data_IF_472060080761
#
_entry.id   IF_472060080761
#
_cell.length_a   1.000
_cell.length_b   1.000
_cell.length_c   1.000
_cell.angle_alpha   90.00
_cell.angle_beta   90.00
_cell.angle_gamma   90.00
#
_symmetry.space_group_name_H-M   'P 1'
#
loop_
_entity.id
_entity.type
_entity.pdbx_description
1 polymer ?
#
# COMPACT_ATOMS: atom_id res chain seq x y z
N UNK A 1 1.17 -44.15 -18.85
CA UNK A 1 -0.28 -43.43 -18.73
C UNK A 1 -0.49 -42.75 -17.69
N UNK A 2 -0.31 -41.25 -17.93
CA UNK A 2 -0.79 -40.35 -16.50
C UNK A 2 -2.09 -39.62 -16.62
N UNK A 3 -2.80 -39.97 -16.25
CA UNK A 3 -4.09 -38.91 -16.55
C UNK A 3 -3.64 -37.71 -15.69
N UNK A 4 -4.04 -36.52 -16.59
CA UNK A 4 -4.01 -35.33 -16.21
C UNK A 4 -5.77 -34.82 -15.72
N UNK A 5 -5.57 -34.55 -14.35
CA UNK A 5 -7.30 -34.00 -13.55
C UNK A 5 -7.35 -32.79 -13.56
N UNK A 6 -7.77 -32.50 -14.88
CA UNK A 6 -8.28 -31.07 -14.80
C UNK A 6 -9.46 -30.45 -13.81
N UNK A 7 -9.26 -29.72 -12.67
CA UNK A 7 -9.88 -29.44 -11.70
C UNK A 7 -10.56 -28.75 -12.55
N UNK A 8 -11.80 -28.67 -13.26
CA UNK A 8 -12.87 -27.49 -13.37
C UNK A 8 -13.46 -26.26 -12.68
N UNK A 9 -12.37 -24.96 -13.30
CA UNK A 9 -12.69 -23.68 -12.96
C UNK A 9 -14.45 -23.74 -12.32
N UNK A 10 -14.76 -23.53 -11.10
CA UNK A 10 -16.29 -23.23 -10.83
C UNK A 10 -16.91 -21.78 -11.48
N UNK A 11 -17.66 -21.96 -12.09
CA UNK A 11 -18.18 -20.58 -12.74
C UNK A 11 -18.52 -19.46 -11.35
N UNK A 12 -17.35 -18.41 -11.49
CA UNK A 12 -18.09 -17.30 -10.40
C UNK A 12 -19.04 -16.47 -10.61
N UNK A 13 -20.03 -16.90 -10.01
CA UNK A 13 -21.34 -16.15 -9.98
C UNK A 13 -20.95 -14.77 -9.95
N UNK A 14 -20.96 -14.20 -11.06
CA UNK A 14 -21.02 -12.48 -10.66
C UNK A 14 -22.47 -11.90 -10.30
N UNK A 15 -21.80 -11.63 -8.63
CA UNK A 15 -22.76 -10.97 -7.61
C UNK A 15 -22.73 -9.88 -8.57
N UNK A 16 -24.11 -8.87 -9.25
CA UNK A 16 -24.09 -7.60 -9.42
C UNK A 16 -23.74 -6.96 -8.44
N UNK A 17 -23.11 -5.51 -8.81
CA UNK A 17 -22.57 -4.96 -7.70
C UNK A 17 -23.96 -4.21 -7.27
N UNK A 18 -24.48 -3.64 -6.33
CA UNK A 18 -25.46 -2.55 -5.88
C UNK A 18 -25.07 -1.26 -6.67
N UNK A 19 -25.81 -0.27 -7.24
CA UNK A 19 -25.05 1.12 -7.02
C UNK A 19 -25.14 1.65 -6.31
N UNK A 20 -23.94 2.55 -6.71
CA UNK A 20 -23.59 3.67 -5.04
C UNK A 20 -24.19 4.30 -4.95
N UNK A 21 -24.81 4.48 -3.58
CA UNK A 21 -26.07 5.83 -3.18
C UNK A 21 -25.44 6.83 -3.73
N UNK A 22 -26.60 7.77 -4.09
CA UNK A 22 -25.77 9.25 -4.62
C UNK A 22 -25.73 10.35 -3.75
N UNK A 23 -25.78 10.24 -2.56
CA UNK A 23 -25.31 10.83 -1.22
C UNK A 23 -24.07 10.05 -0.79
N UNK A 24 -23.31 9.00 -1.38
CA UNK A 24 -22.16 8.63 -0.80
C UNK A 24 -20.96 9.57 -0.87
N UNK A 25 -20.19 10.14 0.23
CA UNK A 25 -18.97 10.53 0.79
C UNK A 25 -18.60 10.33 1.72
N UNK A 26 -18.20 9.08 1.63
CA UNK A 26 -17.90 8.09 3.13
C UNK A 26 -16.18 7.55 2.21
N UNK A 27 -15.18 8.24 2.36
CA UNK A 27 -13.71 7.36 2.13
C UNK A 27 -13.56 6.16 3.50
N UNK A 28 -12.48 5.29 2.66
CA UNK A 28 -12.30 4.01 3.52
C UNK A 28 -12.00 4.34 4.84
N UNK A 29 -11.31 5.52 5.18
CA UNK A 29 -11.15 6.39 6.18
C UNK A 29 -11.90 6.55 7.41
N UNK A 30 -12.90 7.27 6.59
CA UNK A 30 -14.32 7.57 7.45
C UNK A 30 -15.17 5.84 7.83
N UNK A 31 -15.15 5.04 6.69
CA UNK A 31 -15.46 3.88 7.22
C UNK A 31 -14.69 3.06 8.64
N UNK A 32 -13.69 3.00 8.35
CA UNK A 32 -12.90 2.81 9.67
C UNK A 32 -13.03 3.47 10.99
N UNK A 33 -13.18 4.39 10.69
CA UNK A 33 -13.58 5.78 12.06
C UNK A 33 -14.92 5.23 12.58
N UNK A 34 -15.73 5.14 12.12
CA UNK A 34 -17.31 4.86 12.17
C UNK A 34 -16.82 3.08 12.70
N UNK A 35 -16.91 2.35 12.10
CA UNK A 35 -16.40 0.73 13.35
C UNK A 35 -15.60 0.86 14.38
N UNK A 36 -14.69 2.07 15.05
CA UNK A 36 -14.01 2.05 15.82
C UNK A 36 -14.58 2.96 16.57
N UNK A 37 -15.39 3.92 16.39
CA UNK A 37 -16.44 4.62 17.21
C UNK A 37 -17.69 3.56 17.48
N UNK A 38 -17.66 2.53 16.86
CA UNK A 38 -18.54 1.57 17.59
C UNK A 38 -20.38 2.12 17.07
N UNK A 39 -20.39 2.65 15.53
CA UNK A 39 -21.45 3.32 14.96
C UNK A 39 -21.28 2.14 14.67
N UNK A 40 -20.82 1.08 13.96
CA UNK A 40 -20.69 0.23 12.96
C UNK A 40 -20.61 -1.25 13.30
N UNK A 41 -21.14 -2.52 13.29
CA UNK A 41 -20.44 -3.55 13.50
C UNK A 41 -19.47 -4.11 12.10
N UNK A 42 -20.08 -3.95 11.36
CA UNK A 42 -19.07 -4.02 9.91
C UNK A 42 -19.21 -3.52 8.47
N UNK A 43 -18.60 -3.73 7.85
CA UNK A 43 -18.80 -2.93 6.34
C UNK A 43 -18.45 -3.86 5.17
N UNK A 44 -19.46 -3.96 4.28
CA UNK A 44 -19.16 -5.04 3.55
C UNK A 44 -18.48 -4.37 1.99
N UNK A 45 -18.69 -5.16 1.40
CA UNK A 45 -17.70 -5.10 0.33
C UNK A 45 -18.37 -4.04 -0.61
N UNK A 46 -19.67 -4.14 -1.12
CA UNK A 46 -19.91 -2.68 -1.65
C UNK A 46 -19.41 -1.68 -1.33
N UNK A 47 -19.54 -1.23 -0.10
CA UNK A 47 -19.35 -0.18 0.94
C UNK A 47 -18.12 0.43 0.74
N UNK A 48 -16.96 -0.67 0.87
CA UNK A 48 -15.61 -0.75 0.61
C UNK A 48 -15.01 0.10 -1.01
N UNK A 49 -15.77 -0.59 -1.87
CA UNK A 49 -15.90 -0.38 -3.26
C UNK A 49 -16.39 0.95 -3.34
N UNK A 50 -17.70 1.42 -2.95
CA UNK A 50 -18.13 2.88 -3.09
C UNK A 50 -16.97 4.04 -2.63
N UNK A 51 -16.19 3.73 -1.04
CA UNK A 51 -15.46 4.45 -0.68
C UNK A 51 -14.36 4.68 -1.70
N UNK A 52 -14.07 3.40 -2.09
CA UNK A 52 -12.68 3.27 -3.32
C UNK A 52 -12.65 4.57 -4.64
N UNK A 53 -13.81 4.01 -4.72
CA UNK A 53 -14.86 4.75 -6.14
C UNK A 53 -14.84 6.14 -5.64
N UNK A 54 -15.34 6.41 -4.45
CA UNK A 54 -15.76 8.00 -4.24
C UNK A 54 -13.90 8.51 -3.86
N UNK A 55 -12.71 8.01 -3.74
CA UNK A 55 -11.64 8.11 -3.31
C UNK A 55 -11.04 8.49 -4.58
N UNK A 56 -11.26 7.53 -5.65
CA UNK A 56 -10.47 7.55 -7.03
C UNK A 56 -11.13 8.82 -7.62
N UNK A 57 -12.54 9.26 -7.38
CA UNK A 57 -12.98 10.44 -8.26
C UNK A 57 -12.78 11.81 -7.33
N UNK A 58 -11.86 11.81 -6.68
CA UNK A 58 -11.27 12.79 -5.55
C UNK A 58 -10.29 12.99 -6.57
N UNK A 59 -9.12 12.12 -7.07
CA UNK A 59 -7.89 11.94 -7.45
C UNK A 59 -7.54 12.77 -8.86
N UNK A 60 -7.32 14.20 -9.11
CA UNK A 60 -7.75 15.06 -10.39
C UNK A 60 -7.28 14.02 -11.83
N UNK A 61 -7.69 14.04 -12.49
CA UNK A 61 -7.65 13.09 -13.77
C UNK A 61 -6.04 13.69 -14.57
N UNK A 62 -5.12 14.70 -13.87
CA UNK A 62 -3.98 15.27 -14.49
C UNK A 62 -3.10 14.03 -14.02
N UNK A 63 -3.14 13.66 -12.74
CA UNK A 63 -2.31 12.86 -12.01
C UNK A 63 -1.80 11.75 -12.43
N UNK A 64 -0.91 11.41 -12.10
CA UNK A 64 0.08 10.16 -12.71
C UNK A 64 -0.36 9.31 -11.38
N UNK A 65 -1.13 8.08 -11.88
CA UNK A 65 -0.87 6.86 -11.24
C UNK A 65 0.31 6.21 -10.49
N UNK A 66 0.91 5.37 -9.71
CA UNK A 66 1.79 4.90 -9.22
C UNK A 66 2.28 3.36 -10.09
N UNK A 67 3.42 3.12 -10.93
CA UNK A 67 3.73 1.98 -11.26
C UNK A 67 4.64 1.52 -10.80
N UNK A 68 4.72 -0.16 -10.83
CA UNK A 68 6.16 -0.50 -10.32
C UNK A 68 7.07 -0.32 -10.69
N UNK A 69 8.11 -0.46 -10.26
CA UNK A 69 9.56 0.61 -10.10
C UNK A 69 10.00 1.92 -10.74
N UNK A 70 8.70 2.57 -10.04
CA UNK A 70 8.84 4.17 -9.79
C UNK A 70 9.65 4.63 -8.71
N UNK A 71 10.60 5.51 -8.72
CA UNK A 71 11.10 6.03 -7.83
C UNK A 71 11.13 7.32 -7.40
N UNK A 72 10.45 7.60 -6.16
CA UNK A 72 10.65 8.97 -5.60
C UNK A 72 10.78 9.68 -4.64
N UNK A 73 11.37 10.87 -4.69
CA UNK A 73 12.34 11.51 -3.84
C UNK A 73 11.51 12.43 -2.74
N UNK A 74 11.79 12.28 -2.01
CA UNK A 74 10.94 13.10 -0.81
C UNK A 74 11.31 14.76 -0.85
N UNK A 75 10.60 15.43 -0.93
CA UNK A 75 10.73 17.03 -1.27
C UNK A 75 11.37 17.61 -0.21
N UNK A 76 10.71 17.46 1.02
CA UNK A 76 10.89 18.19 2.29
C UNK A 76 10.70 16.81 2.92
N UNK A 77 10.96 17.61 4.27
CA UNK A 77 11.24 16.07 5.42
C UNK A 77 9.55 16.39 6.07
N UNK A 78 9.08 14.78 6.06
CA UNK A 78 7.37 14.71 6.56
C UNK A 78 7.09 13.62 7.13
N UNK A 79 6.75 13.36 8.12
CA UNK A 79 6.03 12.14 9.10
C UNK A 79 5.25 11.73 7.85
N UNK A 80 5.60 10.16 8.22
CA UNK A 80 5.13 9.25 7.49
C UNK A 80 4.58 7.85 8.14
N UNK A 81 3.58 7.36 7.61
CA UNK A 81 3.15 6.27 8.27
C UNK A 81 3.98 4.89 7.78
N UNK A 82 4.74 3.78 8.37
CA UNK A 82 5.19 2.88 7.85
C UNK A 82 4.83 1.48 8.52
N UNK A 83 4.66 0.37 7.89
CA UNK A 83 4.02 -1.03 8.12
C UNK A 83 5.34 -1.98 8.21
N UNK A 84 5.06 -2.78 9.62
CA UNK A 84 6.03 -3.93 9.76
C UNK A 84 5.77 -4.96 9.10
N UNK A 85 6.51 -6.27 8.56
CA UNK A 85 5.99 -7.37 8.14
C UNK A 85 6.68 -8.43 9.05
N UNK A 86 5.44 -9.38 9.76
CA UNK A 86 5.96 -10.33 10.34
C UNK A 86 5.44 -11.79 9.89
N UNK A 87 6.13 -12.74 10.82
CA UNK A 87 6.01 -13.79 10.57
C UNK A 87 4.36 -14.08 11.29
N UNK A 88 3.55 -13.48 11.66
CA UNK A 88 2.52 -13.65 12.90
C UNK A 88 1.26 -13.05 12.01
N UNK A 89 -0.25 -13.52 12.75
CA UNK A 89 -1.48 -12.69 12.05
C UNK A 89 -1.69 -11.40 12.14
N UNK A 90 -0.65 -10.40 12.27
CA UNK A 90 -0.46 -9.15 12.66
C UNK A 90 0.29 -8.70 11.78
N UNK A 91 0.16 -7.16 10.98
CA UNK A 91 1.16 -6.12 10.74
C UNK A 91 1.14 -5.44 11.76
N UNK A 92 2.43 -5.16 12.25
CA UNK A 92 2.85 -3.61 13.12
C UNK A 92 2.93 -2.70 12.47
N UNK A 93 3.37 -1.38 12.62
CA UNK A 93 3.70 0.13 12.00
C UNK A 93 4.22 1.06 12.68
N UNK A 94 4.23 1.87 12.63
CA UNK A 94 4.41 3.12 13.36
C UNK A 94 4.52 4.49 12.65
N UNK A 95 5.18 5.51 12.96
CA UNK A 95 5.48 6.94 12.36
C UNK A 95 6.72 7.14 12.61
N UNK A 96 7.16 7.56 11.15
CA UNK A 96 8.76 8.07 11.34
C UNK A 96 9.06 9.33 10.47
N UNK A 97 10.32 10.36 10.60
CA UNK A 97 9.99 11.02 9.79
C UNK A 97 11.07 10.92 8.86
N UNK A 98 10.32 11.02 6.86
CA UNK A 98 11.51 10.43 6.05
C UNK A 98 11.32 12.09 5.71
N UNK A 99 12.89 12.35 5.90
CA UNK A 99 14.24 13.41 5.02
C UNK A 99 13.85 14.11 3.85
N UNK A 100 14.20 14.80 3.48
CA UNK A 100 14.09 15.34 2.13
C UNK A 100 15.37 14.93 1.85
N UNK A 101 14.83 14.27 0.35
CA UNK A 101 15.97 13.63 -1.09
C UNK A 101 16.12 12.17 -0.90
N UNK A 102 15.30 11.42 1.00
CA UNK A 102 15.00 10.11 0.71
C UNK A 102 14.35 9.60 -0.64
N UNK A 103 14.71 8.34 -0.62
CA UNK A 103 14.06 7.73 -1.96
C UNK A 103 13.39 6.78 -1.33
N UNK A 104 12.22 6.40 -1.99
CA UNK A 104 11.02 4.95 -1.88
C UNK A 104 11.12 5.08 -3.25
N UNK A 105 10.63 3.30 -3.72
CA UNK A 105 10.74 3.09 -4.99
C UNK A 105 9.32 1.61 -4.59
N UNK A 106 8.10 1.47 -5.40
CA UNK A 106 6.81 0.88 -5.71
C UNK A 106 7.49 -0.44 -5.83
N UNK A 107 7.43 -1.19 -5.45
CA UNK A 107 7.55 -2.26 -5.24
C UNK A 107 6.42 -3.30 -5.85
N UNK A 108 5.50 -3.29 -5.56
CA UNK A 108 3.88 -3.91 -5.93
C UNK A 108 3.73 -3.36 -7.84
N UNK A 109 3.41 -3.91 -8.08
CA UNK A 109 2.36 -4.16 -9.15
C UNK A 109 0.76 -4.01 -8.53
N UNK A 110 0.33 -2.78 -9.21
CA UNK A 110 -1.04 -1.82 -8.82
C UNK A 110 -1.99 -3.46 -9.14
N UNK A 111 -2.61 -3.41 -8.25
CA UNK A 111 -3.81 -4.73 -8.00
C UNK A 111 -5.00 -3.66 -9.05
N UNK A 112 -4.60 -2.63 -9.50
CA UNK A 112 -5.82 -2.21 -10.22
C UNK A 112 -4.81 -0.97 -11.07
N UNK A 113 -5.62 -0.60 -12.35
CA UNK A 113 -5.21 0.44 -13.58
C UNK A 113 -4.88 1.95 -12.70
N UNK A 114 -5.70 2.31 -12.00
CA UNK A 114 -6.12 3.53 -10.80
C UNK A 114 -6.05 2.94 -9.40
N UNK A 115 -4.93 2.92 -9.22
CA UNK A 115 -5.00 2.46 -7.85
C UNK A 115 -5.00 4.02 -7.12
N UNK A 116 -5.22 4.05 -5.57
CA UNK A 116 -5.46 4.57 -4.83
C UNK A 116 -4.24 5.28 -4.41
N UNK A 117 -3.45 4.23 -4.12
CA UNK A 117 -2.14 4.19 -3.18
C UNK A 117 -1.47 2.96 -3.65
N UNK A 118 -0.09 3.13 -3.11
CA UNK A 118 1.36 2.00 -3.39
C UNK A 118 2.14 1.73 -2.31
N UNK A 119 2.14 0.35 -2.72
CA UNK A 119 3.64 0.28 -1.32
C UNK A 119 4.76 0.44 -1.91
N UNK A 120 5.34 0.70 -1.09
CA UNK A 120 6.98 1.20 -1.78
C UNK A 120 7.84 0.99 -0.68
N UNK A 121 9.62 0.87 -0.80
CA UNK A 121 10.21 0.24 0.04
C UNK A 121 11.26 1.42 -0.05
N UNK A 122 11.78 1.85 1.19
CA UNK A 122 13.08 2.74 1.32
C UNK A 122 14.12 1.96 -0.16
N UNK A 123 14.93 2.83 -0.98
CA UNK A 123 16.37 2.43 -1.35
C UNK A 123 17.57 2.37 -0.35
N UNK A 124 17.74 3.89 0.73
CA UNK A 124 18.04 3.38 1.76
C UNK A 124 18.09 2.35 2.66
N UNK A 125 17.19 1.29 2.63
CA UNK A 125 16.50 0.50 3.54
C UNK A 125 17.24 -0.03 4.84
N UNK A 126 18.41 -0.24 5.02
CA UNK A 126 19.19 -0.72 6.19
C UNK A 126 19.42 0.60 6.89
N UNK A 127 19.55 1.61 6.42
CA UNK A 127 19.52 2.81 7.32
C UNK A 127 18.42 3.50 7.80
N UNK A 128 17.12 3.53 7.07
CA UNK A 128 16.04 3.79 7.33
C UNK A 128 15.26 3.06 8.59
N UNK A 129 15.72 1.85 8.28
CA UNK A 129 15.25 0.33 9.26
C UNK A 129 15.82 0.90 10.67
N UNK A 130 17.09 1.21 10.54
CA UNK A 130 18.01 1.17 11.47
C UNK A 130 16.95 2.67 12.42
N UNK A 131 17.33 3.52 11.53
CA UNK A 131 16.16 4.91 11.90
C UNK A 131 14.50 4.81 12.57
N UNK A 132 13.87 4.44 11.77
CA UNK A 132 12.17 4.14 12.05
C UNK A 132 12.35 3.01 12.40
N UNK A 133 12.32 1.70 12.51
CA UNK A 133 12.03 0.51 13.55
C UNK A 133 12.87 0.09 15.18
N UNK A 134 12.13 -0.09 16.01
CA UNK A 134 13.02 -0.08 17.09
C UNK A 134 13.46 -1.40 17.20
N UNK A 135 14.93 -1.37 18.00
CA UNK A 135 15.57 -2.17 17.99
C UNK A 135 14.96 -3.37 18.51
N UNK A 136 14.15 -3.83 19.22
CA UNK A 136 13.56 -4.84 19.77
C UNK A 136 12.96 -5.64 18.74
N UNK A 137 12.23 -4.52 17.64
CA UNK A 137 11.33 -5.24 16.53
C UNK A 137 12.28 -6.05 15.77
N UNK A 138 12.98 -5.31 15.33
CA UNK A 138 14.51 -5.68 14.13
C UNK A 138 15.37 -6.85 14.67
N UNK A 139 15.09 -6.96 15.67
CA UNK A 139 16.06 -8.04 16.22
C UNK A 139 15.33 -9.30 16.30
N UNK A 140 13.78 -9.11 16.73
CA UNK A 140 12.76 -10.32 16.81
C UNK A 140 13.23 -11.64 15.51
N UNK A 141 13.33 -12.87 15.46
CA UNK A 141 13.24 -13.75 14.49
C UNK A 141 12.10 -13.92 13.68
N UNK A 142 11.22 -12.98 14.06
CA UNK A 142 9.61 -12.93 13.21
C UNK A 142 9.79 -11.90 12.18
N UNK A 143 10.42 -10.53 11.98
CA UNK A 143 10.34 -9.54 11.78
C UNK A 143 10.75 -9.62 10.67
N UNK A 144 9.87 -9.39 9.57
CA UNK A 144 10.39 -9.58 7.76
C UNK A 144 10.65 -8.72 7.11
N UNK A 145 10.86 -7.39 8.06
CA UNK A 145 10.80 -6.17 7.64
C UNK A 145 9.99 -5.27 7.40
N UNK A 146 10.22 -3.68 7.13
CA UNK A 146 9.19 -2.53 6.96
C UNK A 146 9.23 -2.12 5.08
N UNK A 147 7.69 -1.72 5.41
CA UNK A 147 7.82 -0.79 4.44
C UNK A 147 6.64 0.10 4.36
N UNK A 148 6.68 0.91 3.21
CA UNK A 148 5.76 2.39 3.50
C UNK A 148 4.49 1.94 2.59
N UNK A 149 3.42 2.34 2.84
CA UNK A 149 1.82 2.83 1.86
C UNK A 149 2.02 4.61 1.62
N UNK A 150 2.06 4.99 0.65
CA UNK A 150 1.61 6.40 0.21
C UNK A 150 0.53 6.34 -0.81
N UNK A 151 -0.25 7.06 -0.39
CA UNK A 151 -1.61 7.29 -1.41
C UNK A 151 -0.99 8.19 -2.92
N UNK A 152 -1.99 7.88 -3.96
CA UNK A 152 -1.56 8.64 -5.38
C UNK A 152 -1.27 9.94 -5.16
N UNK A 153 -2.46 10.46 -4.17
CA UNK A 153 -2.21 12.42 -4.08
C UNK A 153 -0.82 12.57 -3.41
N UNK A 154 -0.44 12.35 -2.29
CA UNK A 154 0.37 12.20 -1.57
C UNK A 154 1.97 12.05 -2.35
N UNK A 155 2.06 10.59 -3.37
CA UNK A 155 3.25 10.94 -4.19
C UNK A 155 3.55 11.95 -5.39
N UNK A 156 2.36 12.27 -5.98
CA UNK A 156 2.18 13.66 -6.26
C UNK A 156 2.46 14.69 -6.32
N UNK A 157 2.27 14.97 -4.82
CA UNK A 157 2.77 16.66 -4.19
C UNK A 157 3.49 16.86 -3.27
N UNK A 158 4.40 15.62 -2.22
CA UNK A 158 4.95 15.70 -1.41
C UNK A 158 6.64 14.82 -1.70
N UNK A 159 6.56 14.33 -3.66
CA UNK A 159 7.58 13.54 -3.68
C UNK A 159 7.85 14.24 -5.35
N UNK A 160 8.86 13.97 -5.44
CA UNK A 160 9.40 14.10 -7.20
C UNK A 160 9.30 12.59 -7.67
N UNK A 161 8.62 12.45 -8.85
CA UNK A 161 9.57 11.04 -9.66
C UNK A 161 11.17 11.12 -10.31
N UNK A 162 11.70 10.58 -9.71
CA UNK A 162 13.06 10.80 -9.99
C UNK A 162 13.34 9.64 -11.42
N UNK A 163 12.77 8.14 -11.44
CA UNK A 163 13.14 7.51 -11.89
C UNK A 163 11.81 6.10 -12.07
N UNK A 164 12.07 5.97 -13.16
CA UNK A 164 10.97 5.02 -13.63
C UNK A 164 11.73 3.79 -14.11
N UNK A 165 10.99 2.16 -13.61
CA UNK A 165 11.49 0.80 -14.30
C UNK A 165 12.64 0.53 -14.03
N UNK A 166 12.50 0.84 -12.63
CA UNK A 166 13.96 0.09 -11.10
C UNK A 166 13.55 -1.23 -11.03
N UNK A 167 14.86 -1.78 -11.07
CA UNK A 167 14.61 -2.86 -10.46
C UNK A 167 15.16 -3.43 -9.20
N UNK A 168 15.04 -3.54 -8.41
CA UNK A 168 15.64 -3.94 -7.41
C UNK A 168 16.63 -5.14 -7.71
N UNK A 169 17.78 -4.52 -8.15
CA UNK A 169 18.50 -6.22 -8.34
C UNK A 169 18.69 -7.52 -7.79
N UNK A 170 19.10 -8.35 -8.15
CA UNK A 170 19.22 -10.00 -7.64
C UNK A 170 20.18 -10.46 -6.93
N UNK A 171 20.67 -8.95 -6.22
CA UNK A 171 22.48 -8.85 -5.63
C UNK A 171 21.94 -9.00 -4.21
N UNK A 172 22.06 -10.26 -3.88
CA UNK A 172 22.26 -10.73 -2.52
C UNK A 172 20.99 -10.61 -1.43
N UNK A 173 19.50 -11.32 -1.65
CA UNK A 173 18.70 -12.26 -1.52
C UNK A 173 19.41 -13.28 -0.47
N UNK A 174 20.31 -13.03 0.87
CA UNK A 174 20.57 -13.63 2.07
C UNK A 174 19.61 -12.70 2.83
N UNK A 175 18.29 -12.74 3.15
CA UNK A 175 17.85 -12.39 4.39
C UNK A 175 18.36 -13.28 5.88
N UNK A 176 19.19 -13.64 6.34
CA UNK A 176 19.72 -13.96 7.48
C UNK A 176 19.02 -14.01 8.64
#
# INVERSE_FOLDING_TARGET
MCFFNRKSKKPERSVERPPRPEDWHFTFADLMAEMKAGKRQSIGQPELDWARDYERSMIPTAMRFPQKGDVYEALHDMQVEFMTAWAAPFTGGGKAMLMQGEKVFVHSEPAEVKSIGAYAEAMEYKMLEERMVAASERTSPKYGGFYFYFSTVELNTKFALVQTGYRKGLAGIFYR
#
